data_IF_261015181578
#
_entry.id   IF_261015181578
#
_cell.length_a   1.000
_cell.length_b   1.000
_cell.length_c   1.000
_cell.angle_alpha   90.00
_cell.angle_beta   90.00
_cell.angle_gamma   90.00
#
_symmetry.space_group_name_H-M   'P 1'
#
loop_
_entity.id
_entity.type
_entity.pdbx_description
1 polymer ?
#
# COMPACT_ATOMS: atom_id res chain seq x y z
N UNK A 1 25.91 -1.17 18.30
CA UNK A 1 25.90 -0.55 17.24
C UNK A 1 25.71 -0.82 16.01
N UNK A 2 24.52 -0.99 15.33
CA UNK A 2 24.50 -1.09 13.78
C UNK A 2 25.13 -0.08 12.87
N UNK A 3 25.85 0.23 12.34
CA UNK A 3 26.67 1.10 11.35
C UNK A 3 25.42 1.62 9.86
N UNK A 4 25.41 2.31 9.96
CA UNK A 4 24.36 2.37 8.66
C UNK A 4 25.52 2.57 7.55
N UNK A 5 25.01 1.47 6.55
CA UNK A 5 25.45 1.17 5.10
C UNK A 5 24.66 2.51 3.97
N UNK A 6 25.87 2.75 3.52
CA UNK A 6 25.52 3.71 2.30
C UNK A 6 25.62 3.02 1.17
N UNK A 7 24.54 2.54 0.68
CA UNK A 7 23.80 1.94 -0.78
C UNK A 7 23.80 3.14 -2.17
N UNK A 8 24.43 2.47 -3.19
CA UNK A 8 24.15 3.07 -4.73
C UNK A 8 22.91 3.03 -5.15
N UNK A 9 21.70 3.32 -5.13
CA UNK A 9 20.71 3.50 -5.94
C UNK A 9 20.98 3.20 -7.26
N UNK A 10 20.50 1.90 -8.10
CA UNK A 10 20.58 1.39 -9.40
C UNK A 10 19.35 2.65 -9.86
N UNK A 11 19.75 3.71 -10.96
CA UNK A 11 18.72 4.35 -11.94
C UNK A 11 19.22 4.49 -13.09
N UNK A 12 17.95 4.38 -13.86
CA UNK A 12 18.07 3.99 -15.68
C UNK A 12 17.24 5.47 -16.00
N UNK A 13 17.10 5.64 -17.44
CA UNK A 13 16.37 6.26 -17.96
C UNK A 13 14.89 5.48 -17.98
N UNK A 14 13.92 6.30 -17.50
CA UNK A 14 12.75 5.68 -17.36
C UNK A 14 12.01 5.65 -18.74
N UNK A 15 11.03 4.57 -18.83
CA UNK A 15 10.46 4.22 -20.37
C UNK A 15 9.57 5.34 -20.52
N UNK A 16 9.45 5.25 -21.94
CA UNK A 16 8.59 6.48 -23.02
C UNK A 16 7.01 5.90 -22.33
N UNK A 17 6.02 6.92 -21.76
CA UNK A 17 5.03 6.71 -21.11
C UNK A 17 4.00 7.59 -22.31
N UNK A 18 4.28 7.32 -23.67
CA UNK A 18 4.25 7.90 -24.89
C UNK A 18 3.33 6.97 -25.28
N UNK A 19 4.20 6.05 -25.40
CA UNK A 19 3.82 4.95 -26.46
C UNK A 19 4.03 3.71 -25.87
N UNK A 20 3.35 2.28 -26.47
CA UNK A 20 2.58 1.11 -26.27
C UNK A 20 3.68 -0.03 -26.93
N UNK A 21 4.45 -0.50 -25.84
CA UNK A 21 5.56 -1.40 -26.26
C UNK A 21 5.65 -3.05 -25.31
N UNK A 22 5.47 -2.59 -24.21
CA UNK A 22 5.33 -3.75 -23.32
C UNK A 22 3.80 -4.30 -23.00
N UNK A 23 4.02 -4.94 -21.83
CA UNK A 23 2.44 -5.48 -21.69
C UNK A 23 1.86 -4.12 -21.01
N UNK A 24 0.50 -3.91 -21.28
CA UNK A 24 -0.41 -3.08 -21.57
C UNK A 24 -2.23 -3.55 -20.86
N UNK A 25 -2.97 -3.34 -19.83
CA UNK A 25 -4.08 -3.99 -19.25
C UNK A 25 -4.20 -3.07 -18.26
N UNK A 26 -5.28 -4.65 -17.68
CA UNK A 26 -5.65 -4.38 -16.27
C UNK A 26 -5.70 -5.29 -15.28
N UNK A 27 -5.81 -5.59 -14.11
CA UNK A 27 -5.99 -6.47 -13.18
C UNK A 27 -7.19 -6.30 -12.78
N UNK A 28 -8.54 -6.93 -12.03
CA UNK A 28 -9.34 -6.88 -11.45
C UNK A 28 -9.04 -7.47 -10.35
N UNK A 29 -9.48 -6.65 -8.89
CA UNK A 29 -8.69 -7.15 -7.39
C UNK A 29 -9.26 -6.69 -6.54
N UNK A 30 -9.64 -7.73 -5.69
CA UNK A 30 -10.46 -7.74 -4.58
C UNK A 30 -9.54 -7.69 -3.05
N UNK A 31 -9.64 -6.62 -2.52
CA UNK A 31 -9.19 -6.39 -1.01
C UNK A 31 -10.54 -7.10 -0.05
N UNK A 32 -10.23 -7.85 0.72
CA UNK A 32 -10.54 -8.53 1.92
C UNK A 32 -9.96 -8.27 3.05
N UNK A 33 -11.02 -7.91 4.47
CA UNK A 33 -10.54 -7.66 5.46
C UNK A 33 -10.50 -9.09 6.06
N UNK A 34 -9.31 -9.09 7.03
CA UNK A 34 -9.06 -10.93 7.43
C UNK A 34 -9.09 -10.48 8.83
N UNK A 35 -9.74 -11.71 9.62
CA UNK A 35 -9.70 -11.72 10.75
C UNK A 35 -10.48 -12.59 11.74
N UNK A 36 -10.96 -12.17 12.80
CA UNK A 36 -12.00 -12.10 13.79
C UNK A 36 -13.25 -11.53 13.71
N UNK A 37 -14.06 -11.53 14.61
CA UNK A 37 -14.95 -10.66 14.54
C UNK A 37 -14.56 -9.21 15.58
N UNK A 38 -13.13 -9.22 16.32
CA UNK A 38 -12.96 -8.07 16.69
C UNK A 38 -11.28 -7.49 15.73
N UNK A 39 -11.81 -8.00 14.54
CA UNK A 39 -10.74 -7.42 13.53
C UNK A 39 -11.28 -6.27 12.50
N UNK A 40 -10.36 -5.28 11.92
CA UNK A 40 -11.24 -4.02 11.51
C UNK A 40 -10.08 -3.52 10.26
N UNK A 41 -10.74 -2.72 9.33
CA UNK A 41 -9.46 -1.96 8.50
C UNK A 41 -10.61 -0.58 8.97
N UNK A 42 -9.50 0.41 9.20
CA UNK A 42 -9.89 2.18 9.27
C UNK A 42 -8.90 2.54 7.99
N UNK A 43 -8.96 3.19 7.24
CA UNK A 43 -8.68 4.47 5.91
C UNK A 43 -9.31 5.53 6.16
N UNK A 44 -8.94 6.33 6.57
CA UNK A 44 -9.40 8.26 6.88
C UNK A 44 -9.61 8.38 5.41
N UNK A 45 -10.70 9.72 5.73
CA UNK A 45 -10.94 10.59 4.82
C UNK A 45 -10.16 11.57 4.58
N UNK A 46 -9.08 11.75 5.42
CA UNK A 46 -7.96 13.17 5.59
C UNK A 46 -8.74 13.96 6.34
N UNK A 47 -10.06 13.99 7.18
CA UNK A 47 -10.94 15.37 7.20
C UNK A 47 -11.17 14.95 8.68
N UNK A 48 -10.75 16.00 9.50
CA UNK A 48 -11.03 15.55 11.16
C UNK A 48 -12.30 16.20 11.34
N UNK A 49 -13.64 15.44 12.13
CA UNK A 49 -14.38 15.88 12.16
C UNK A 49 -14.60 16.06 14.01
N UNK A 50 -15.01 17.06 14.08
CA UNK A 50 -15.17 18.07 15.15
C UNK A 50 -17.06 17.90 15.35
N UNK A 51 -17.56 17.38 16.76
CA UNK A 51 -19.04 17.18 17.15
C UNK A 51 -18.96 18.72 17.56
N UNK A 52 -20.03 19.38 16.73
CA UNK A 52 -21.15 20.50 17.43
C UNK A 52 -21.87 20.63 17.33
N UNK A 53 -23.06 21.33 18.55
CA UNK A 53 -24.47 21.68 18.39
C UNK A 53 -24.23 22.79 17.39
N UNK A 54 -25.02 22.95 16.25
CA UNK A 54 -25.79 23.82 15.71
C UNK A 54 -26.28 25.14 16.28
N UNK A 55 -26.81 24.78 17.53
CA UNK A 55 -27.69 25.47 17.66
C UNK A 55 -26.68 26.44 18.92
N UNK A 56 -25.87 25.80 19.75
CA UNK A 56 -24.80 26.30 20.32
C UNK A 56 -23.66 27.09 19.38
N UNK A 57 -23.70 26.33 18.59
CA UNK A 57 -22.66 27.59 17.32
C UNK A 57 -23.57 28.55 17.00
N UNK A 58 -24.73 28.92 16.83
CA UNK A 58 -25.49 30.45 16.60
C UNK A 58 -25.09 30.63 17.75
N UNK A 59 -25.55 30.21 18.74
CA UNK A 59 -25.49 31.09 20.56
C UNK A 59 -24.76 31.55 20.67
N UNK A 60 -23.11 30.86 20.19
CA UNK A 60 -21.95 31.54 20.40
C UNK A 60 -21.22 32.80 19.95
N UNK A 61 -22.04 32.44 18.13
CA UNK A 61 -21.87 33.85 17.17
C UNK A 61 -22.48 34.90 17.94
N UNK A 62 -23.69 34.43 18.34
CA UNK A 62 -24.55 35.90 18.44
C UNK A 62 -24.07 36.93 19.68
N UNK A 63 -23.42 35.56 20.43
CA UNK A 63 -22.63 36.35 22.07
C UNK A 63 -21.76 37.17 21.79
N UNK A 64 -21.03 36.83 20.74
CA UNK A 64 -19.21 37.15 20.30
C UNK A 64 -18.37 36.71 20.84
N UNK A 65 -18.76 35.43 21.71
CA UNK A 65 -17.48 34.51 22.82
C UNK A 65 -17.52 33.42 21.54
N UNK A 66 -17.15 33.69 20.40
CA UNK A 66 -16.96 32.71 19.75
C UNK A 66 -15.49 31.83 19.92
N UNK A 67 -14.33 32.63 20.18
CA UNK A 67 -13.26 32.33 20.56
C UNK A 67 -13.10 31.17 22.17
N UNK A 68 -14.09 31.44 22.70
CA UNK A 68 -14.42 30.58 23.99
C UNK A 68 -14.74 29.34 23.53
N UNK A 69 -15.67 29.75 22.77
CA UNK A 69 -16.63 28.39 21.95
C UNK A 69 -15.83 27.59 21.05
N UNK A 70 -15.03 27.85 20.21
CA UNK A 70 -14.10 26.87 19.91
C UNK A 70 -12.69 26.33 20.26
N UNK A 71 -12.88 27.00 21.71
CA UNK A 71 -11.80 26.37 22.59
C UNK A 71 -12.46 25.03 23.10
N UNK A 72 -13.95 24.81 22.78
CA UNK A 72 -15.00 23.72 23.73
C UNK A 72 -15.32 22.71 22.42
N UNK A 73 -15.43 23.64 20.98
CA UNK A 73 -15.72 22.58 19.94
C UNK A 73 -14.54 21.60 19.60
N UNK A 74 -13.07 22.14 19.73
CA UNK A 74 -11.96 21.66 19.51
C UNK A 74 -11.52 20.36 20.12
N UNK A 75 -12.02 20.28 21.60
CA UNK A 75 -12.49 19.52 22.55
C UNK A 75 -12.86 18.24 22.25
N UNK A 76 -14.52 18.38 21.83
CA UNK A 76 -15.53 17.43 20.93
C UNK A 76 -14.91 16.72 19.97
N UNK A 77 -14.01 15.75 19.72
CA UNK A 77 -13.22 14.83 18.57
C UNK A 77 -14.70 14.12 17.94
N UNK A 78 -15.23 14.55 16.38
CA UNK A 78 -16.00 13.24 15.99
C UNK A 78 -15.17 12.34 15.41
N UNK A 79 -15.89 11.57 15.21
CA UNK A 79 -15.55 9.96 14.92
C UNK A 79 -14.62 10.48 13.46
N UNK A 80 -13.30 9.91 13.07
CA UNK A 80 -12.75 10.05 12.11
C UNK A 80 -13.29 8.84 10.92
N UNK A 81 -13.82 9.34 9.87
CA UNK A 81 -14.69 9.13 9.03
C UNK A 81 -13.85 8.26 7.92
N UNK A 82 -14.59 6.87 7.92
CA UNK A 82 -13.81 6.53 6.63
C UNK A 82 -13.80 6.90 5.26
N UNK A 83 -12.73 6.72 4.48
CA UNK A 83 -12.79 7.27 2.84
C UNK A 83 -14.05 6.92 2.48
N UNK A 84 -14.87 7.92 1.92
CA UNK A 84 -15.79 7.37 1.28
C UNK A 84 -16.26 8.49 0.19
N UNK A 85 -16.96 8.04 -0.95
CA UNK A 85 -17.62 8.90 -2.42
C UNK A 85 -18.98 8.80 -1.88
N UNK A 86 -19.46 9.26 -3.23
CA UNK A 86 -21.05 9.43 -3.31
C UNK A 86 -21.80 7.93 -3.24
N UNK A 87 -21.02 7.44 -3.45
CA UNK A 87 -21.48 5.90 -3.74
C UNK A 87 -21.32 5.05 -2.45
N UNK A 88 -21.18 5.21 -1.53
CA UNK A 88 -20.57 4.87 -0.35
C UNK A 88 -18.83 4.38 0.22
N UNK A 89 -18.45 3.52 1.13
CA UNK A 89 -17.34 3.72 1.16
C UNK A 89 -16.46 2.70 0.51
N UNK A 90 -15.04 3.64 0.23
CA UNK A 90 -13.74 3.40 -0.70
C UNK A 90 -12.99 3.09 -0.13
N UNK A 91 -12.03 1.97 -0.69
CA UNK A 91 -10.49 2.76 -0.41
C UNK A 91 -9.53 3.09 -1.25
N UNK A 92 -9.25 4.48 -0.99
CA UNK A 92 -8.76 5.12 -2.16
C UNK A 92 -7.50 4.09 -3.35
N UNK A 93 -7.46 4.33 -4.52
CA UNK A 93 -6.06 3.93 -5.07
C UNK A 93 -5.05 4.50 -4.84
N UNK A 94 -4.91 5.55 -4.32
CA UNK A 94 -3.77 6.37 -3.97
C UNK A 94 -3.08 5.67 -2.74
N UNK A 95 -4.04 5.35 -1.70
CA UNK A 95 -3.40 4.62 -0.25
C UNK A 95 -3.35 3.41 -0.76
N UNK A 96 -3.82 2.38 -1.73
CA UNK A 96 -3.27 0.87 -2.10
C UNK A 96 -2.02 1.53 -2.93
N UNK A 97 -1.86 2.06 -4.12
CA UNK A 97 -0.48 2.36 -4.70
C UNK A 97 0.65 3.08 -3.69
N UNK A 98 0.39 3.37 -2.69
CA UNK A 98 1.61 3.85 -1.36
C UNK A 98 1.68 2.58 -0.67
N UNK A 99 0.94 2.16 -0.34
CA UNK A 99 1.12 0.40 0.67
C UNK A 99 2.02 0.10 -0.30
N UNK A 100 1.71 -0.66 -1.31
CA UNK A 100 2.18 -1.51 -2.26
C UNK A 100 3.62 -1.25 -2.79
N UNK A 101 3.56 0.26 -3.14
CA UNK A 101 4.77 0.78 -3.21
C UNK A 101 5.87 0.48 -2.24
N UNK A 102 5.32 1.14 -0.79
CA UNK A 102 6.09 1.12 0.12
C UNK A 102 6.82 -0.07 0.68
N UNK A 103 5.85 -1.45 0.55
CA UNK A 103 6.13 -2.41 1.06
C UNK A 103 7.29 -2.90 -0.43
N UNK A 104 7.15 -2.71 -1.31
CA UNK A 104 8.22 -2.83 -2.47
C UNK A 104 9.88 -2.26 -2.34
N UNK A 105 9.19 -1.10 -2.06
CA UNK A 105 10.80 -0.17 -1.51
C UNK A 105 11.88 -1.11 -0.18
N UNK A 106 10.60 -1.52 0.88
CA UNK A 106 11.18 -2.20 1.53
C UNK A 106 11.68 -3.37 1.67
N UNK A 107 10.91 -4.04 0.56
CA UNK A 107 11.34 -5.47 0.06
C UNK A 107 12.46 -5.91 -0.53
N UNK A 108 13.27 -4.42 -1.22
CA UNK A 108 14.41 -4.10 -1.63
C UNK A 108 15.50 -4.61 -0.93
N UNK A 109 16.83 -5.24 -1.11
CA UNK A 109 17.70 -4.80 0.37
C UNK A 109 18.84 -5.02 -0.29
N UNK A 110 19.90 -4.05 0.31
CA UNK A 110 21.23 -3.88 -0.86
C UNK A 110 21.82 -5.11 -1.03
N UNK A 111 22.59 -5.65 -1.90
CA UNK A 111 23.96 -6.40 -2.30
C UNK A 111 24.90 -6.03 -3.11
N UNK A 112 26.05 -5.91 -2.59
CA UNK A 112 26.99 -5.29 -3.53
C UNK A 112 27.21 -3.93 -3.78
N UNK A 113 26.87 -2.99 -2.45
CA UNK A 113 26.72 -1.77 -2.08
C UNK A 113 25.73 -0.77 -3.54
N UNK A 114 25.07 -1.94 -3.49
CA UNK A 114 23.87 -1.41 -5.08
C UNK A 114 22.40 -1.90 -4.30
N UNK A 115 21.23 -1.27 -4.80
CA UNK A 115 20.06 -1.30 -4.56
C UNK A 115 18.92 -0.78 -5.58
N UNK A 116 17.93 -1.46 -5.92
CA UNK A 116 17.30 -1.80 -7.27
C UNK A 116 16.13 -0.19 -7.33
N UNK A 117 15.95 -0.26 -5.26
CA UNK A 117 14.92 1.09 -4.92
C UNK A 117 15.39 2.05 -4.28
N UNK A 118 15.33 3.40 -4.60
CA UNK A 118 15.48 4.51 -3.48
C UNK A 118 14.01 4.02 -2.23
N UNK A 119 14.21 5.06 -1.14
CA UNK A 119 12.84 5.38 -0.30
C UNK A 119 12.58 6.44 -1.07
N UNK A 120 11.16 6.63 -1.55
CA UNK A 120 10.61 7.65 -2.10
C UNK A 120 10.21 8.94 -0.67
N UNK A 121 9.85 8.34 0.58
CA UNK A 121 9.72 9.24 1.62
C UNK A 121 10.52 8.27 3.25
N UNK A 122 11.98 8.74 3.54
CA UNK A 122 12.08 8.16 4.87
C UNK A 122 12.66 9.26 5.18
N UNK A 123 12.99 8.94 6.61
CA UNK A 123 14.01 9.51 7.84
C UNK A 123 15.10 8.95 7.59
N UNK A 124 16.03 9.50 8.48
CA UNK A 124 17.04 9.25 8.98
C UNK A 124 17.36 7.96 8.58
N UNK A 125 18.45 7.18 8.60
CA UNK A 125 18.64 5.97 8.57
C UNK A 125 18.95 5.44 10.54
N UNK A 126 18.16 4.02 10.48
CA UNK A 126 18.03 3.55 11.94
C UNK A 126 19.06 2.49 12.88
N UNK A 127 20.00 3.14 13.22
CA UNK A 127 21.64 2.86 13.59
C UNK A 127 21.56 2.23 14.93
N UNK A 128 20.63 2.68 15.75
CA UNK A 128 20.21 2.09 17.10
C UNK A 128 18.64 0.95 17.06
N UNK A 129 18.72 0.28 17.52
CA UNK A 129 17.44 -0.48 17.66
C UNK A 129 16.21 0.13 18.68
N UNK A 130 15.42 0.36 18.01
CA UNK A 130 13.99 0.73 18.74
C UNK A 130 13.32 -0.01 20.10
N UNK A 131 13.33 0.75 21.29
CA UNK A 131 13.03 -0.18 22.33
C UNK A 131 11.84 -0.39 22.04
N UNK A 132 10.67 -1.72 22.94
CA UNK A 132 9.34 -1.56 22.54
C UNK A 132 8.66 -0.53 23.36
N UNK A 133 7.84 0.27 22.44
CA UNK A 133 7.02 1.26 23.43
C UNK A 133 7.17 3.12 22.38
N UNK A 134 8.39 2.56 21.84
CA UNK A 134 9.48 3.66 20.91
C UNK A 134 8.18 4.16 19.80
N UNK A 135 8.22 5.25 19.31
CA UNK A 135 7.49 4.94 18.04
C UNK A 135 8.38 5.02 16.86
N UNK A 136 7.62 4.14 16.77
CA UNK A 136 7.57 3.11 15.01
C UNK A 136 8.73 1.71 15.18
N UNK A 137 9.03 1.59 16.99
CA UNK A 137 9.51 0.10 17.16
C UNK A 137 8.87 -0.94 16.29
N UNK A 138 7.60 -1.33 16.16
CA UNK A 138 6.65 -2.25 15.51
C UNK A 138 7.03 -2.10 13.77
N UNK A 139 7.28 -0.71 13.46
CA UNK A 139 7.88 -1.13 11.62
C UNK A 139 9.36 -1.29 11.65
N UNK A 140 9.87 -0.65 12.64
CA UNK A 140 11.40 -0.94 12.88
C UNK A 140 11.37 -2.99 13.07
N UNK A 141 11.04 -3.61 13.93
CA UNK A 141 10.81 -5.18 14.11
C UNK A 141 10.73 -5.90 12.83
N UNK A 142 9.50 -5.17 11.63
CA UNK A 142 9.06 -6.08 10.55
C UNK A 142 10.11 -5.69 9.90
N UNK A 143 10.73 -4.64 9.76
CA UNK A 143 11.76 -4.02 8.74
C UNK A 143 13.60 -3.66 8.88
N UNK A 144 13.40 -3.96 9.60
CA UNK A 144 14.91 -3.60 10.69
C UNK A 144 15.86 -3.59 9.47
N UNK A 145 16.08 -4.98 8.89
CA UNK A 145 17.24 -5.78 7.45
C UNK A 145 17.57 -4.19 7.35
N UNK A 146 16.32 -3.33 6.47
CA UNK A 146 16.49 -2.36 5.78
C UNK A 146 16.75 -1.17 6.53
N UNK A 147 16.46 -0.91 7.38
CA UNK A 147 16.32 0.75 7.87
C UNK A 147 17.54 0.90 8.25
N UNK A 148 18.42 0.60 8.42
CA UNK A 148 19.86 0.88 8.20
C UNK A 148 20.58 1.26 7.09
N UNK A 149 19.90 1.01 6.17
CA UNK A 149 20.53 1.20 4.53
C UNK A 149 20.40 2.83 4.16
N UNK A 150 21.61 3.64 4.05
CA UNK A 150 20.97 4.98 3.45
C UNK A 150 21.20 4.56 2.27
N UNK A 151 19.75 5.07 1.53
CA UNK A 151 19.48 4.78 -0.16
C UNK A 151 19.77 6.10 -0.77
N UNK A 152 20.55 7.30 0.14
CA UNK A 152 20.76 8.75 -0.48
C UNK A 152 19.54 9.64 -0.62
N UNK A 153 19.44 10.46 -1.76
CA UNK A 153 17.97 10.99 -1.95
C UNK A 153 17.14 10.20 -2.42
N UNK A 154 15.85 10.63 -2.54
CA UNK A 154 15.05 9.91 -3.23
C UNK A 154 15.09 10.40 -4.65
N UNK A 155 14.79 9.48 -5.74
CA UNK A 155 14.48 10.07 -7.20
C UNK A 155 13.69 11.34 -7.56
N UNK A 156 14.09 12.09 -8.07
CA UNK A 156 13.29 13.30 -8.59
C UNK A 156 13.67 13.24 -9.84
N UNK A 157 12.87 13.04 -11.22
CA UNK A 157 12.94 12.76 -12.15
C UNK A 157 13.64 14.52 -13.20
N UNK A 158 13.09 15.27 -12.47
CA UNK A 158 12.89 16.72 -13.08
C UNK A 158 14.50 17.70 -12.75
N UNK A 159 15.52 16.86 -11.96
CA UNK A 159 16.43 16.72 -11.24
C UNK A 159 17.41 16.05 -11.87
N UNK A 160 17.00 14.66 -11.44
CA UNK A 160 18.09 13.66 -12.03
C UNK A 160 18.30 12.91 -13.61
N UNK A 161 17.12 13.08 -14.12
CA UNK A 161 16.82 12.44 -15.27
C UNK A 161 16.80 10.67 -15.61
N UNK A 162 17.01 10.21 -14.39
CA UNK A 162 17.41 9.24 -14.07
C UNK A 162 16.27 8.71 -12.80
N UNK A 163 15.88 7.16 -13.00
CA UNK A 163 14.84 6.37 -11.64
C UNK A 163 15.23 5.25 -11.64
N UNK A 164 15.03 4.74 -10.68
CA UNK A 164 15.20 3.42 -9.68
C UNK A 164 13.71 2.80 -10.13
N UNK A 165 13.52 1.25 -10.42
CA UNK A 165 12.50 0.52 -11.25
C UNK A 165 11.06 0.73 -10.12
N UNK A 166 10.85 0.95 -8.84
CA UNK A 166 9.85 1.62 -8.28
C UNK A 166 9.22 2.78 -8.64
N UNK A 167 10.60 3.70 -8.76
CA UNK A 167 9.91 5.04 -9.15
C UNK A 167 9.77 5.06 -10.55
N UNK A 168 9.88 4.37 -11.45
CA UNK A 168 9.60 3.97 -12.90
C UNK A 168 8.25 3.27 -12.63
N UNK A 169 8.04 2.29 -12.09
CA UNK A 169 6.76 1.80 -12.05
C UNK A 169 5.61 2.49 -11.17
N UNK A 170 5.90 3.36 -10.14
CA UNK A 170 5.24 4.06 -9.61
C UNK A 170 4.98 5.43 -9.66
N UNK A 171 5.40 5.83 -10.37
CA UNK A 171 6.05 7.19 -10.36
C UNK A 171 6.94 7.79 -9.77
N UNK A 172 7.41 9.49 -9.99
CA UNK A 172 8.19 9.95 -8.68
C UNK A 172 7.83 11.31 -8.98
N UNK A 173 8.07 12.28 -8.33
CA UNK A 173 7.89 13.92 -8.73
C UNK A 173 8.78 14.19 -10.22
N UNK A 174 8.32 14.96 -10.84
CA UNK A 174 8.27 14.77 -12.52
C UNK A 174 7.93 13.81 -13.11
N UNK A 175 7.57 12.54 -12.63
CA UNK A 175 7.49 11.24 -13.74
C UNK A 175 6.09 10.54 -13.51
N UNK A 176 5.31 10.43 -14.57
CA UNK A 176 3.80 9.91 -14.09
C UNK A 176 3.95 8.26 -14.47
N UNK A 177 3.44 7.60 -13.23
CA UNK A 177 3.37 6.35 -13.34
C UNK A 177 2.98 5.41 -14.50
N UNK A 178 3.74 4.19 -14.66
CA UNK A 178 3.08 3.12 -15.40
C UNK A 178 2.07 2.75 -14.35
N UNK A 179 1.71 2.30 -13.52
CA UNK A 179 0.59 1.46 -12.52
C UNK A 179 -0.18 2.62 -12.02
N UNK A 180 -1.59 2.63 -12.48
CA UNK A 180 -2.52 3.15 -11.84
C UNK A 180 -3.84 2.26 -10.93
N UNK A 181 -4.08 2.96 -9.58
CA UNK A 181 -5.40 2.08 -8.81
C UNK A 181 -6.33 2.73 -8.83
N UNK A 182 -7.38 2.46 -9.21
CA UNK A 182 -8.47 2.77 -9.19
C UNK A 182 -9.20 2.70 -7.81
N UNK A 183 -10.27 3.65 -7.48
CA UNK A 183 -10.71 3.70 -5.99
C UNK A 183 -11.07 1.73 -5.81
N UNK A 184 -11.26 1.53 -4.86
CA UNK A 184 -11.62 0.27 -4.71
C UNK A 184 -12.80 0.47 -4.12
N UNK A 185 -13.79 0.23 -3.86
CA UNK A 185 -15.56 0.03 -3.91
C UNK A 185 -16.21 -0.86 -3.32
N UNK A 186 -16.44 -0.28 -1.92
CA UNK A 186 -17.17 -1.61 -0.94
C UNK A 186 -18.06 -2.23 -1.60
N UNK A 187 -18.55 -3.29 -1.56
CA UNK A 187 -19.09 -4.59 -2.16
C UNK A 187 -20.38 -5.45 -0.76
N UNK A 188 -20.15 -5.55 0.25
CA UNK A 188 -20.75 -6.14 1.37
C UNK A 188 -20.71 -5.78 2.60
N UNK A 189 -19.73 -4.40 2.91
CA UNK A 189 -19.38 -3.88 4.56
C UNK A 189 -20.29 -2.79 4.59
N UNK A 190 -20.46 -3.40 6.09
CA UNK A 190 -21.09 -1.72 6.96
C UNK A 190 -19.77 -0.87 7.47
N UNK A 191 -20.09 0.32 7.69
CA UNK A 191 -19.28 1.03 9.03
C UNK A 191 -19.46 0.83 10.31
N UNK A 192 -18.77 0.36 11.24
CA UNK A 192 -18.97 0.26 12.92
C UNK A 192 -18.43 1.30 13.17
N UNK A 193 -18.69 2.35 14.14
CA UNK A 193 -18.47 3.31 15.03
C UNK A 193 -17.16 2.38 16.22
N UNK A 194 -16.25 2.66 15.84
CA UNK A 194 -15.52 2.23 17.45
C UNK A 194 -14.46 3.47 18.45
N UNK A 195 -14.79 3.17 19.67
CA UNK A 195 -14.07 3.52 20.70
C UNK A 195 -13.06 3.38 21.10
N UNK A 196 -11.75 4.24 20.58
CA UNK A 196 -10.47 3.40 21.16
C UNK A 196 -9.76 4.33 22.09
N UNK A 197 -8.87 3.44 22.60
CA UNK A 197 -8.11 4.49 23.99
C UNK A 197 -7.86 5.38 23.29
N UNK A 198 -7.52 6.27 24.39
CA UNK A 198 -6.48 7.84 24.43
C UNK A 198 -8.03 8.88 23.38
N UNK A 199 -8.87 8.21 24.05
CA UNK A 199 -10.24 9.22 22.81
C UNK A 199 -10.29 9.29 21.62
N UNK A 200 -9.59 8.36 20.80
CA UNK A 200 -9.88 8.03 19.45
C UNK A 200 -10.99 7.62 19.33
N UNK A 201 -11.59 7.99 18.03
CA UNK A 201 -12.79 7.53 17.91
C UNK A 201 -12.97 7.61 16.24
N UNK A 202 -12.88 6.03 15.30
CA UNK A 202 -13.20 5.69 14.25
C UNK A 202 -14.34 5.07 13.27
N UNK A 203 -14.58 5.31 12.41
CA UNK A 203 -15.21 4.80 11.59
C UNK A 203 -14.61 3.18 11.14
N UNK A 204 -14.73 2.41 11.19
CA UNK A 204 -14.04 0.80 10.69
C UNK A 204 -15.11 0.08 10.08
N UNK A 205 -14.30 -0.87 8.94
CA UNK A 205 -15.32 -1.58 8.59
C UNK A 205 -14.46 -3.15 9.12
N UNK A 206 -15.51 -4.30 9.19
CA UNK A 206 -15.32 -5.03 9.97
C UNK A 206 -14.52 -6.68 9.36
N UNK A 207 -14.06 -7.50 9.77
CA UNK A 207 -13.45 -8.77 8.66
C UNK A 207 -14.73 -9.33 7.68
N UNK A 208 -14.01 -9.44 6.88
CA UNK A 208 -14.83 -10.25 5.64
C UNK A 208 -15.39 -8.95 4.61
N UNK A 209 -15.61 -7.56 4.95
CA UNK A 209 -15.63 -7.31 3.99
C UNK A 209 -14.55 -6.68 3.07
N UNK A 210 -15.03 -6.74 1.77
CA UNK A 210 -14.42 -6.40 0.39
C UNK A 210 -14.89 -5.37 -0.50
N UNK A 211 -13.65 -5.44 -0.75
CA UNK A 211 -13.81 -4.15 -1.65
C UNK A 211 -12.88 -4.48 -2.85
N UNK A 212 -13.69 -4.37 -4.26
CA UNK A 212 -13.29 -4.69 -5.77
C UNK A 212 -12.93 -2.76 -5.95
N UNK A 213 -11.91 -3.01 -6.88
CA UNK A 213 -11.20 -2.38 -8.00
C UNK A 213 -10.55 -2.49 -9.06
N UNK A 214 -9.72 -1.73 -9.40
CA UNK A 214 -8.62 -2.55 -10.86
C UNK A 214 -7.26 -1.60 -11.18
N UNK A 215 -6.78 -2.55 -11.05
CA UNK A 215 -5.16 -1.57 -11.48
C UNK A 215 -4.97 -1.89 -12.86
N UNK A 216 -4.68 -0.50 -13.34
CA UNK A 216 -4.19 -0.73 -14.71
C UNK A 216 -2.48 -0.67 -15.10
N UNK A 217 -1.97 -0.88 -16.11
CA UNK A 217 -0.39 -1.23 -16.21
C UNK A 217 -0.48 -0.75 -17.51
N UNK A 218 0.64 -0.15 -17.71
CA UNK A 218 0.82 0.65 -18.97
C UNK A 218 2.96 -0.01 -19.14
N UNK A 219 2.95 -0.51 -20.17
CA UNK A 219 4.66 -0.81 -20.67
C UNK A 219 5.17 -1.65 -19.33
N UNK A 220 4.26 -2.42 -18.78
CA UNK A 220 5.45 -3.48 -17.98
C UNK A 220 6.06 -4.89 -18.67
N UNK A 221 6.85 -4.71 -18.04
CA UNK A 221 8.00 -6.51 -18.38
C UNK A 221 7.02 -7.44 -17.51
N UNK A 222 6.95 -8.54 -17.51
CA UNK A 222 6.75 -9.90 -17.87
C UNK A 222 7.25 -9.71 -15.87
N UNK A 223 8.91 -9.87 -15.66
CA UNK A 223 8.55 -9.81 -14.50
C UNK A 223 8.64 -8.52 -13.76
N UNK A 224 7.69 -7.36 -13.83
CA UNK A 224 7.61 -6.16 -13.09
C UNK A 224 6.40 -6.51 -12.83
N UNK A 225 5.30 -6.79 -13.42
CA UNK A 225 4.16 -7.40 -13.41
C UNK A 225 4.06 -8.48 -12.05
N UNK A 226 4.86 -9.34 -12.23
CA UNK A 226 5.14 -10.16 -11.00
C UNK A 226 5.63 -9.55 -9.49
N UNK A 227 6.62 -8.37 -9.93
CA UNK A 227 6.69 -7.43 -8.64
C UNK A 227 5.77 -6.66 -8.16
N UNK A 228 4.67 -6.50 -8.97
CA UNK A 228 3.28 -5.64 -8.70
C UNK A 228 2.46 -7.28 -8.04
N UNK A 229 2.10 -7.81 -8.71
CA UNK A 229 1.67 -9.38 -7.76
C UNK A 229 2.44 -8.93 -5.99
N UNK A 230 3.88 -9.33 -6.05
CA UNK A 230 4.85 -9.23 -4.70
C UNK A 230 4.12 -8.35 -3.64
N UNK A 231 3.80 -7.41 -3.94
CA UNK A 231 3.95 -5.98 -4.17
C UNK A 231 2.33 -6.17 -3.44
N UNK A 232 1.69 -7.00 -3.99
CA UNK A 232 0.12 -7.27 -3.13
C UNK A 232 0.31 -8.35 -2.24
N UNK A 233 1.35 -9.17 -2.01
CA UNK A 233 1.49 -10.27 -1.21
C UNK A 233 0.90 -11.24 -1.81
N UNK A 234 0.81 -11.41 -3.14
CA UNK A 234 0.41 -12.47 -4.39
C UNK A 234 2.00 -13.13 -4.97
N UNK A 235 1.77 -14.72 -4.66
CA UNK A 235 2.90 -15.45 -4.81
C UNK A 235 2.71 -16.55 -5.78
N UNK A 236 2.28 -17.86 -5.20
CA UNK A 236 1.85 -18.87 -5.67
C UNK A 236 0.49 -19.02 -6.20
N UNK A 237 -0.61 -18.39 -5.86
CA UNK A 237 -2.03 -18.23 -6.35
C UNK A 237 -2.30 -17.27 -6.42
N UNK A 238 -3.73 -16.68 -7.04
CA UNK A 238 -4.36 -15.81 -7.04
C UNK A 238 -4.93 -14.78 -5.42
N UNK A 239 -4.80 -15.98 -4.71
CA UNK A 239 -5.20 -14.83 -3.42
C UNK A 239 -3.84 -15.05 -2.51
N UNK A 240 -3.50 -13.43 -2.17
CA UNK A 240 -2.38 -13.37 -1.84
C UNK A 240 -2.29 -13.12 -0.36
N UNK A 241 -1.15 -13.86 0.64
CA UNK A 241 -0.92 -13.70 2.05
C UNK A 241 -1.24 -12.74 2.81
N UNK A 242 -1.57 -12.74 4.15
CA UNK A 242 -2.23 -11.54 5.13
C UNK A 242 -1.02 -10.56 4.77
N UNK A 243 -1.11 -9.47 4.52
CA UNK A 243 -0.52 -7.66 4.52
C UNK A 243 -0.99 -7.04 5.58
N UNK A 244 -0.72 -6.13 5.67
CA UNK A 244 -0.85 -5.10 6.41
C UNK A 244 -1.18 -3.47 5.86
N UNK A 245 -2.69 -2.89 6.08
CA UNK A 245 -3.07 -1.88 5.26
C UNK A 245 -3.95 -1.20 6.56
N UNK A 246 -3.96 0.31 6.18
CA UNK A 246 -4.73 0.97 6.66
C UNK A 246 -3.57 2.44 8.03
N UNK A 247 -4.43 3.19 8.56
CA UNK A 247 -4.06 4.03 10.31
C UNK A 247 -3.03 3.46 11.33
N UNK A 248 -4.10 1.91 11.58
CA UNK A 248 -3.74 1.32 13.14
C UNK A 248 -2.87 -0.08 12.72
N UNK A 249 -2.57 -0.20 11.50
CA UNK A 249 -1.66 -1.64 10.97
C UNK A 249 -0.52 -2.35 11.62
N UNK A 250 0.10 -1.62 12.16
CA UNK A 250 1.38 -2.06 12.90
C UNK A 250 1.38 -2.11 14.31
N UNK A 251 -0.29 -2.18 15.33
CA UNK A 251 -0.65 -2.29 16.15
C UNK A 251 -0.83 -3.68 16.57
N UNK A 252 -0.59 -4.28 17.00
CA UNK A 252 -0.85 -5.79 17.75
C UNK A 252 -2.83 -6.21 17.70
N UNK A 253 -3.02 -5.47 19.30
CA UNK A 253 -4.42 -4.75 19.54
C UNK A 253 -4.17 -3.10 19.91
N UNK A 254 -5.34 -2.64 19.70
CA UNK A 254 -6.01 -1.43 20.32
C UNK A 254 -7.24 -1.41 20.66
N UNK A 255 -7.00 -1.91 22.41
CA UNK A 255 -8.10 -2.68 23.38
C UNK A 255 -8.37 -4.08 23.06
N UNK A 256 -9.31 -4.29 22.59
CA UNK A 256 -10.10 -5.79 21.90
C UNK A 256 -9.18 -5.99 20.33
N UNK A 257 -9.30 -4.99 20.25
CA UNK A 257 -9.65 -4.84 18.25
C UNK A 257 -8.02 -4.85 17.95
N UNK A 258 -7.67 -5.80 16.45
CA UNK A 258 -6.85 -5.69 15.57
C UNK A 258 -7.36 -4.85 14.23
N UNK A 259 -6.36 -4.36 13.67
CA UNK A 259 -6.48 -3.53 12.64
C UNK A 259 -5.65 -3.99 11.76
N UNK A 260 -6.19 -3.49 10.10
CA UNK A 260 -5.50 -3.19 8.92
C UNK A 260 -4.79 -4.54 8.66
N UNK A 261 -5.50 -6.17 8.89
CA UNK A 261 -5.14 -7.10 8.22
C UNK A 261 -6.08 -7.45 6.92
N UNK A 262 -5.40 -7.81 5.71
CA UNK A 262 -5.84 -7.58 4.90
C UNK A 262 -5.12 -9.08 3.36
N UNK A 263 -5.98 -9.22 2.68
CA UNK A 263 -5.75 -10.44 2.02
C UNK A 263 -6.27 -9.47 0.22
N UNK A 264 -5.03 -9.41 -1.00
CA UNK A 264 -5.52 -9.48 -1.96
C UNK A 264 -5.93 -10.36 -2.43
N UNK A 265 -6.75 -10.53 -3.38
CA UNK A 265 -7.32 -11.59 -4.55
C UNK A 265 -7.30 -11.05 -5.93
N UNK A 266 -6.71 -11.78 -6.69
CA UNK A 266 -6.87 -11.19 -8.30
C UNK A 266 -7.89 -12.28 -9.03
N UNK A 267 -8.71 -11.35 -9.23
CA UNK A 267 -9.87 -12.27 -9.60
C UNK A 267 -9.64 -12.11 -11.46
N UNK A 268 -9.31 -11.55 -12.23
CA UNK A 268 -8.87 -11.31 -13.42
C UNK A 268 -7.44 -10.43 -14.02
N UNK A 269 -7.09 -11.17 -15.13
CA UNK A 269 -5.74 -10.13 -15.63
C UNK A 269 -6.84 -9.81 -17.38
N UNK A 270 -6.26 -8.62 -17.99
CA UNK A 270 -6.97 -8.16 -18.92
C UNK A 270 -5.98 -8.02 -20.01
N UNK A 271 -5.56 -8.02 -20.74
CA UNK A 271 -4.59 -7.92 -21.80
C UNK A 271 -5.53 -6.41 -22.76
N UNK A 272 -4.87 -5.55 -22.98
CA UNK A 272 -5.18 -4.47 -23.64
C UNK A 272 -4.58 -4.92 -25.19
N UNK A 273 -5.66 -4.76 -26.36
CA UNK A 273 -5.37 -4.75 -27.51
C UNK A 273 -4.03 -4.03 -28.50
N UNK A 274 -3.21 -3.71 -27.14
CA UNK A 274 -1.66 -2.52 -27.77
C UNK A 274 -0.83 -3.07 -26.44
N UNK A 275 -1.72 -4.42 -26.16
CA UNK A 275 -0.11 -5.29 -25.36
C UNK A 275 0.76 -5.80 -26.04
N UNK A 276 2.11 -6.10 -25.75
CA UNK A 276 2.26 -7.39 -26.27
C UNK A 276 1.85 -8.47 -26.00
N UNK A 277 2.25 -9.86 -26.57
CA UNK A 277 1.77 -10.48 -26.61
C UNK A 277 2.59 -11.35 -25.06
N UNK A 278 1.95 -11.82 -24.20
CA UNK A 278 2.93 -12.42 -22.84
C UNK A 278 3.22 -13.64 -22.66
N UNK A 279 4.02 -14.04 -22.96
CA UNK A 279 4.66 -15.41 -23.09
C UNK A 279 5.73 -16.19 -22.03
N UNK A 280 5.30 -17.12 -21.25
CA UNK A 280 6.39 -17.06 -19.67
C UNK A 280 5.79 -18.62 -20.11
N UNK A 281 7.23 -19.32 -19.77
CA UNK A 281 7.06 -20.89 -20.49
C UNK A 281 6.20 -21.15 -21.57
N UNK A 282 4.97 -22.18 -21.23
CA UNK A 282 4.23 -22.40 -21.85
C UNK A 282 3.04 -22.07 -22.18
N UNK A 283 2.45 -20.62 -21.31
CA UNK A 283 1.53 -20.27 -21.56
C UNK A 283 2.11 -18.83 -22.29
N UNK A 284 0.95 -18.50 -22.99
CA UNK A 284 0.96 -17.72 -24.51
C UNK A 284 -0.31 -17.14 -24.09
N UNK A 285 -0.28 -15.70 -24.06
CA UNK A 285 -1.34 -14.32 -24.44
C UNK A 285 -1.62 -13.78 -24.98
N UNK A 286 -2.22 -14.11 -26.20
CA UNK A 286 -2.79 -12.75 -26.98
C UNK A 286 -2.97 -11.52 -26.26
N UNK A 287 -2.97 -10.24 -27.24
CA UNK A 287 -3.57 -8.95 -27.02
C UNK A 287 -5.27 -9.12 -26.94
N UNK A 288 -5.63 -8.66 -25.96
CA UNK A 288 -7.13 -9.14 -25.66
C UNK A 288 -7.78 -9.90 -24.85
N UNK A 289 -6.76 -10.80 -24.60
CA UNK A 289 -7.08 -12.37 -23.59
C UNK A 289 -7.64 -11.65 -22.12
N UNK A 290 -8.86 -12.42 -22.02
CA UNK A 290 -9.03 -12.42 -20.41
C UNK A 290 -8.80 -13.97 -19.98
N UNK A 291 -8.22 -13.88 -18.58
CA UNK A 291 -7.68 -14.75 -17.62
C UNK A 291 -8.61 -14.56 -16.79
N UNK A 292 -8.81 -16.09 -15.75
CA UNK A 292 -9.40 -16.26 -15.04
C UNK A 292 -9.37 -17.87 -14.35
N UNK A 293 -9.66 -18.14 -13.08
CA UNK A 293 -9.65 -19.38 -12.98
C UNK A 293 -8.42 -20.00 -12.47
N UNK A 294 -8.34 -21.46 -12.99
CA UNK A 294 -6.59 -21.67 -12.27
C UNK A 294 -5.49 -21.54 -13.40
N UNK A 295 -5.65 -20.95 -14.65
CA UNK A 295 -4.96 -20.32 -15.65
C UNK A 295 -4.38 -19.16 -14.79
N UNK A 296 -5.03 -18.47 -14.17
CA UNK A 296 -4.63 -17.34 -13.34
C UNK A 296 -3.74 -17.24 -12.13
N UNK A 297 -4.17 -18.49 -11.50
CA UNK A 297 -3.23 -18.98 -10.36
C UNK A 297 -1.97 -19.73 -10.94
N UNK A 298 -1.96 -20.19 -11.80
CA UNK A 298 -0.59 -20.62 -12.67
C UNK A 298 0.10 -19.43 -13.19
N UNK A 299 -0.63 -18.51 -13.49
CA UNK A 299 0.23 -17.24 -14.47
C UNK A 299 1.09 -16.36 -13.00
N UNK A 300 0.08 -16.33 -12.09
CA UNK A 300 0.56 -15.42 -10.81
C UNK A 300 1.98 -16.33 -10.35
N UNK A 301 2.30 -17.71 -10.68
CA UNK A 301 3.00 -18.24 -9.98
C UNK A 301 4.56 -17.71 -11.00
N UNK A 302 3.83 -18.11 -11.84
CA UNK A 302 5.37 -17.83 -13.12
C UNK A 302 5.07 -16.16 -13.36
N UNK A 303 4.92 -15.40 -12.81
CA UNK A 303 5.48 -14.04 -12.90
C UNK A 303 6.01 -14.01 -11.76
N UNK A 304 5.46 -14.47 -10.74
CA UNK A 304 6.36 -13.76 -9.36
C UNK A 304 7.28 -15.08 -8.89
N UNK A 305 7.80 -15.74 -9.92
CA UNK A 305 8.83 -16.57 -10.02
C UNK A 305 9.86 -16.03 -10.79
N UNK A 306 9.33 -15.07 -12.16
CA UNK A 306 10.25 -14.38 -13.16
C UNK A 306 10.61 -12.95 -12.44
N UNK A 307 10.21 -12.54 -10.94
CA UNK A 307 10.38 -11.03 -10.50
C UNK A 307 11.88 -11.62 -9.70
N UNK A 308 11.38 -12.73 -8.93
CA UNK A 308 12.25 -13.61 -7.50
C UNK A 308 13.29 -13.55 -8.26
N UNK A 309 13.66 -14.37 -9.28
CA UNK A 309 14.60 -14.92 -9.99
C UNK A 309 15.94 -13.70 -10.66
N UNK A 310 14.90 -12.35 -11.28
CA UNK A 310 15.03 -11.32 -11.88
C UNK A 310 15.72 -10.42 -10.68
N UNK A 311 15.46 -10.42 -9.27
CA UNK A 311 15.89 -9.57 -8.33
C UNK A 311 16.71 -10.49 -7.20
N UNK A 312 17.24 -11.51 -7.71
CA UNK A 312 17.51 -13.15 -6.49
C UNK A 312 19.30 -12.15 -5.88
N UNK A 313 19.31 -12.24 -4.54
CA UNK A 313 19.64 -11.64 -3.32
C UNK A 313 19.32 -10.14 -3.14
N UNK A 314 18.85 -9.81 -3.64
CA UNK A 314 18.20 -8.45 -3.80
C UNK A 314 17.15 -7.96 -3.31
N UNK A 315 16.13 -8.77 -3.57
CA UNK A 315 14.72 -9.07 -3.29
C UNK A 315 14.06 -10.25 -1.85
N UNK A 316 13.60 -9.77 -0.87
CA UNK A 316 12.85 -10.67 -0.16
C UNK A 316 11.97 -10.22 0.37
N UNK A 317 10.57 -11.39 0.49
CA UNK A 317 9.84 -11.61 1.17
C UNK A 317 9.58 -11.54 2.47
N UNK A 318 9.05 -10.06 3.08
CA UNK A 318 8.77 -10.04 4.45
C UNK A 318 7.06 -10.38 4.78
N UNK A 319 6.83 -11.87 5.78
CA UNK A 319 5.67 -12.34 6.24
C UNK A 319 5.56 -11.02 7.25
N UNK A 320 5.10 -9.47 7.10
CA UNK A 320 4.71 -8.50 8.24
C UNK A 320 3.65 -8.56 8.90
N UNK A 321 2.68 -9.64 8.96
CA UNK A 321 1.20 -10.41 9.59
C UNK A 321 1.56 -11.08 10.85
N UNK A 322 2.74 -12.22 10.72
CA UNK A 322 3.06 -13.33 11.00
C UNK A 322 4.77 -12.49 12.29
N UNK A 323 4.99 -11.53 11.52
CA UNK A 323 5.68 -10.61 12.52
C UNK A 323 5.25 -10.20 13.71
N UNK A 324 3.97 -9.28 13.63
CA UNK A 324 3.47 -8.42 13.75
C UNK A 324 2.65 -9.58 15.23
N UNK A 325 2.16 -10.67 14.35
CA UNK A 325 1.65 -11.12 15.74
C UNK A 325 1.96 -12.19 16.39
N UNK A 326 3.52 -12.20 16.43
CA UNK A 326 4.79 -12.71 17.57
C UNK A 326 4.88 -11.69 18.47
N UNK A 327 4.90 -10.29 17.64
CA UNK A 327 5.29 -9.46 18.78
C UNK A 327 4.04 -9.12 19.69
N UNK A 328 4.16 -9.71 21.08
CA UNK A 328 3.50 -9.75 22.07
C UNK A 328 3.06 -8.05 22.86
#
# INVERSE_FOLDING_TARGET
MMQSVRLKVVRYNPRPRDFYIDLCGHLAVSIIVEGDKQSYLHIGSGKEFFKADISELKEAYSKKEFEHFLGKIKSIKGYDKFASTIKGSIIPGSSIKGNVRSRLELSFKGYQDTVDSCFINAGKPVVKELLKGASGWRHYKVWNEVLSEDRGIPCNFTSMGRICVICDLFGSAGLKSLIDFSDFENVNSNIEYLDLPFGIRVEAVPAESEFRGKVFFKNLKDYELGLLLLGMGIKDYRVGRKVILGRFKYRSKLNSFKFGRIKYKLNELKLSRYSKTLSIEDVNLQPNTLVKGDLLDRLCKLLTDLALKKFENRFRIVDEVKILDELK
#
